data_IF_441364166712
#
_entry.id   IF_441364166712
#
_cell.length_a   1.000
_cell.length_b   1.000
_cell.length_c   1.000
_cell.angle_alpha   90.00
_cell.angle_beta   90.00
_cell.angle_gamma   90.00
#
_symmetry.space_group_name_H-M   'P 1'
#
loop_
_entity.id
_entity.type
_entity.pdbx_description
1 polymer ?
#
# COMPACT_ATOMS: atom_id res chain seq x y z
N UNK A 1 45.33 -12.82 -27.84
CA UNK A 1 44.40 -12.50 -28.32
C UNK A 1 43.47 -12.99 -27.52
N UNK A 2 43.15 -12.05 -26.69
CA UNK A 2 41.82 -12.71 -25.35
C UNK A 2 40.48 -12.22 -26.21
N UNK A 3 39.25 -13.35 -25.99
CA UNK A 3 37.60 -13.26 -25.83
C UNK A 3 37.19 -13.13 -24.47
N UNK A 4 37.19 -12.42 -24.09
CA UNK A 4 35.95 -12.14 -22.89
C UNK A 4 34.61 -12.14 -23.21
N UNK A 5 33.87 -13.21 -23.28
CA UNK A 5 32.35 -12.93 -23.61
C UNK A 5 31.70 -12.53 -22.26
N UNK A 6 31.53 -11.85 -22.67
CA UNK A 6 30.56 -10.78 -21.61
C UNK A 6 29.24 -11.54 -21.37
N UNK A 7 28.87 -12.01 -20.40
CA UNK A 7 27.96 -12.68 -20.08
C UNK A 7 26.66 -11.56 -20.16
N UNK A 8 25.69 -11.87 -20.55
CA UNK A 8 24.68 -11.01 -20.33
C UNK A 8 24.26 -10.59 -18.56
N UNK A 9 24.17 -9.49 -18.37
CA UNK A 9 23.72 -9.58 -17.19
C UNK A 9 22.01 -9.39 -17.22
N UNK A 10 21.73 -10.16 -16.54
CA UNK A 10 20.61 -11.14 -16.04
C UNK A 10 20.30 -9.52 -15.01
N UNK A 11 20.28 -8.39 -14.72
CA UNK A 11 20.08 -7.35 -13.65
C UNK A 11 18.41 -7.61 -14.02
N UNK A 12 17.62 -8.45 -12.90
CA UNK A 12 16.06 -7.96 -12.38
C UNK A 12 16.20 -8.97 -11.57
N UNK A 13 16.37 -8.09 -9.74
CA UNK A 13 14.87 -8.20 -9.07
C UNK A 13 14.01 -6.83 -8.90
N UNK A 14 13.67 -5.49 -10.01
CA UNK A 14 12.46 -5.16 -9.58
C UNK A 14 11.04 -5.64 -9.87
N UNK A 15 10.53 -5.44 -8.16
CA UNK A 15 9.08 -6.01 -7.99
C UNK A 15 8.39 -6.15 -9.38
N UNK A 16 8.04 -7.29 -9.93
CA UNK A 16 7.18 -7.09 -10.93
C UNK A 16 6.03 -6.30 -11.33
N UNK A 17 5.73 -5.56 -12.14
CA UNK A 17 4.96 -4.47 -12.26
C UNK A 17 3.09 -4.99 -11.78
N UNK A 18 3.36 -6.31 -12.42
CA UNK A 18 2.00 -7.46 -12.48
C UNK A 18 1.91 -7.49 -11.01
N UNK A 19 2.69 -7.91 -10.31
CA UNK A 19 2.23 -8.29 -8.89
C UNK A 19 1.94 -6.55 -8.28
N UNK A 20 2.42 -5.93 -8.18
CA UNK A 20 2.44 -4.56 -7.75
C UNK A 20 0.79 -3.84 -8.63
N UNK A 21 0.67 -4.13 -9.49
CA UNK A 21 -0.58 -3.96 -10.55
C UNK A 21 -2.12 -4.89 -9.44
N UNK A 22 -1.71 -5.42 -9.39
CA UNK A 22 -2.49 -7.14 -8.84
C UNK A 22 -2.55 -6.29 -6.92
N UNK A 23 -1.99 -5.82 -6.32
CA UNK A 23 -1.67 -5.53 -5.19
C UNK A 23 -2.68 -4.42 -5.18
N UNK A 24 -1.81 -3.53 -5.95
CA UNK A 24 -2.94 -2.08 -5.93
C UNK A 24 -4.47 -2.30 -6.37
N UNK A 25 -4.84 -2.92 -7.57
CA UNK A 25 -6.82 -3.32 -7.58
C UNK A 25 -7.04 -4.12 -6.42
N UNK A 26 -6.28 -5.05 -5.48
CA UNK A 26 -7.17 -5.94 -4.62
C UNK A 26 -6.78 -4.87 -3.64
N UNK A 27 -6.12 -4.09 -3.36
CA UNK A 27 -6.51 -2.90 -1.93
C UNK A 27 -7.50 -2.00 -2.35
N UNK A 28 -7.46 -1.57 -3.51
CA UNK A 28 -8.76 -1.08 -3.78
C UNK A 28 -10.35 -1.44 -4.00
N UNK A 29 -10.13 -2.58 -4.32
CA UNK A 29 -10.94 -3.55 -4.50
C UNK A 29 -11.96 -3.78 -2.76
N UNK A 30 -10.59 -4.23 -2.04
CA UNK A 30 -11.25 -4.52 -0.70
C UNK A 30 -11.22 -3.15 0.04
N UNK A 31 -10.35 -2.39 0.17
CA UNK A 31 -11.32 -0.67 0.79
C UNK A 31 -12.18 -0.30 0.13
N UNK A 32 -13.03 -0.29 -1.35
CA UNK A 32 -14.08 0.18 -1.43
C UNK A 32 -15.07 -1.13 -1.09
N UNK A 33 -15.60 -2.12 -1.38
CA UNK A 33 -15.83 -2.85 0.00
C UNK A 33 -16.39 -2.08 1.18
N UNK A 34 -14.84 -2.35 2.35
CA UNK A 34 -15.18 -2.17 3.31
C UNK A 34 -15.90 -0.58 3.31
N UNK A 35 -16.01 0.50 2.77
CA UNK A 35 -16.67 1.29 2.55
C UNK A 35 -17.55 0.79 2.37
N UNK A 36 -18.37 0.37 1.64
CA UNK A 36 -19.83 0.12 1.55
C UNK A 36 -20.32 -0.40 2.63
N UNK A 37 -19.71 -1.85 3.12
CA UNK A 37 -19.99 -2.30 4.29
C UNK A 37 -19.93 -1.37 5.27
N UNK A 38 -18.94 -0.90 5.78
CA UNK A 38 -19.13 -0.02 7.01
C UNK A 38 -20.54 1.18 6.80
N UNK A 39 -20.48 1.76 5.83
CA UNK A 39 -21.86 2.64 5.25
C UNK A 39 -22.84 2.08 5.46
N UNK A 40 -23.29 0.69 5.15
CA UNK A 40 -24.19 -0.12 5.09
C UNK A 40 -24.19 -0.56 6.92
N UNK A 41 -23.40 -0.41 7.40
CA UNK A 41 -24.09 -0.52 8.73
C UNK A 41 -23.83 0.72 9.92
N UNK A 42 -23.86 1.75 8.82
CA UNK A 42 -23.93 3.25 9.55
C UNK A 42 -22.77 4.03 9.85
N UNK A 43 -21.95 3.73 9.84
CA UNK A 43 -20.27 4.69 9.36
C UNK A 43 -20.88 5.83 8.91
N UNK A 44 -20.48 7.01 9.03
CA UNK A 44 -20.95 8.19 8.98
C UNK A 44 -19.80 8.72 7.90
N UNK A 45 -18.60 8.23 8.04
CA UNK A 45 -17.68 8.77 7.17
C UNK A 45 -17.54 10.28 7.57
N UNK A 46 -17.82 11.21 7.98
CA UNK A 46 -17.39 12.41 8.59
C UNK A 46 -16.75 12.50 9.87
N UNK A 47 -16.21 13.77 9.91
CA UNK A 47 -15.32 14.22 11.47
C UNK A 47 -14.24 15.38 10.97
N UNK A 48 -13.65 15.65 11.89
CA UNK A 48 -12.59 16.26 11.87
C UNK A 48 -11.54 16.62 10.44
N UNK A 49 -12.27 16.54 9.25
CA UNK A 49 -11.03 15.76 8.39
C UNK A 49 -11.12 16.96 7.44
N UNK A 50 -10.09 17.14 6.16
CA UNK A 50 -10.22 17.80 5.39
C UNK A 50 -11.12 18.04 4.56
N UNK A 51 -11.95 16.91 3.98
CA UNK A 51 -12.76 16.42 3.23
C UNK A 51 -13.93 15.48 3.57
N UNK A 52 -15.13 14.92 2.80
CA UNK A 52 -15.86 14.27 3.85
C UNK A 52 -15.05 13.17 3.29
N UNK A 53 -15.08 11.65 3.77
CA UNK A 53 -14.81 10.66 3.17
C UNK A 53 -15.90 9.68 2.24
N UNK A 54 -15.49 9.96 0.52
CA UNK A 54 -16.50 9.50 -0.01
C UNK A 54 -15.71 8.08 -1.04
N UNK A 55 -16.31 7.16 -1.87
CA UNK A 55 -15.76 6.53 -2.41
C UNK A 55 -14.62 6.71 -3.52
N UNK A 56 -14.73 8.00 -4.58
CA UNK A 56 -13.40 8.55 -4.80
C UNK A 56 -12.53 8.90 -4.09
N UNK A 57 -12.19 9.76 -3.18
CA UNK A 57 -11.32 9.58 -1.59
C UNK A 57 -10.65 8.35 -1.31
N UNK A 58 -11.55 6.99 -1.01
CA UNK A 58 -11.04 6.18 -0.81
C UNK A 58 -9.89 5.22 -1.75
N UNK A 59 -10.58 5.60 -2.90
CA UNK A 59 -9.99 5.00 -4.26
C UNK A 59 -8.51 5.62 -4.69
N UNK A 60 -8.44 6.79 -4.58
CA UNK A 60 -7.57 7.67 -4.57
C UNK A 60 -6.19 7.48 -3.73
N UNK A 61 -6.92 7.43 -2.14
CA UNK A 61 -6.17 7.38 -0.97
C UNK A 61 -5.43 5.99 -0.97
N UNK A 62 -6.24 4.84 -1.70
CA UNK A 62 -5.66 2.92 -1.61
C UNK A 62 -4.84 2.70 -2.86
N UNK A 63 -4.59 4.18 -4.05
CA UNK A 63 -3.68 3.79 -4.79
C UNK A 63 -2.94 4.78 -5.05
N UNK A 64 -2.88 5.73 -5.06
CA UNK A 64 -1.75 7.23 -4.92
C UNK A 64 -0.46 6.61 -4.09
N UNK A 65 -0.77 6.40 -2.71
CA UNK A 65 0.26 5.80 -1.78
C UNK A 65 1.07 4.88 -2.18
N UNK A 66 0.44 3.85 -2.43
CA UNK A 66 1.05 2.51 -2.93
C UNK A 66 2.03 2.95 -4.44
N UNK A 67 1.45 3.78 -4.98
CA UNK A 67 2.01 4.18 -6.31
C UNK A 67 3.05 4.52 -6.29
N UNK A 68 3.22 5.46 -5.75
CA UNK A 68 4.11 6.60 -5.16
C UNK A 68 4.97 5.71 -4.55
N UNK A 69 4.81 4.89 -3.55
CA UNK A 69 5.84 4.11 -2.37
C UNK A 69 6.47 3.32 -3.54
N UNK A 70 5.76 2.75 -4.45
CA UNK A 70 7.02 1.67 -5.34
C UNK A 70 7.88 2.12 -6.22
N UNK A 71 6.98 3.16 -6.79
CA UNK A 71 7.92 4.40 -7.41
C UNK A 71 8.91 4.81 -6.82
N UNK A 72 9.23 5.02 -5.80
CA UNK A 72 10.27 5.57 -5.09
C UNK A 72 11.37 4.40 -4.68
N UNK A 73 10.76 3.33 -3.77
CA UNK A 73 11.41 2.27 -4.12
C UNK A 73 12.31 1.18 -5.15
N UNK A 74 11.49 1.65 -6.38
CA UNK A 74 12.15 1.55 -7.57
C UNK A 74 13.31 1.75 -7.70
N UNK A 75 13.73 3.17 -7.22
CA UNK A 75 14.46 4.30 -7.36
C UNK A 75 15.81 3.81 -6.14
N UNK A 76 15.50 3.30 -5.19
CA UNK A 76 16.16 3.18 -4.13
C UNK A 76 16.63 1.45 -4.21
N UNK A 77 15.83 0.50 -4.38
CA UNK A 77 16.62 -0.78 -4.93
C UNK A 77 17.53 -0.90 -6.21
N UNK A 78 17.45 0.03 -7.09
CA UNK A 78 18.23 -0.05 -8.08
C UNK A 78 20.05 0.04 -7.47
N UNK A 79 20.13 0.95 -6.36
CA UNK A 79 21.63 0.70 -5.68
C UNK A 79 21.65 -0.45 -4.76
N UNK A 80 20.08 -0.48 -3.91
CA UNK A 80 20.83 -1.34 -2.61
C UNK A 80 19.28 -2.29 -2.72
N UNK A 81 20.11 -3.22 -3.31
CA UNK A 81 18.45 -4.62 -3.39
C UNK A 81 18.28 -5.16 -1.98
N UNK A 82 19.66 -4.97 -0.75
CA UNK A 82 18.97 -5.61 0.36
C UNK A 82 17.86 -4.57 1.10
N UNK A 83 17.62 -3.54 0.47
CA UNK A 83 16.55 -2.44 1.15
C UNK A 83 15.20 -2.82 1.06
N UNK A 84 14.76 -3.73 -0.50
CA UNK A 84 13.78 -4.09 -0.53
C UNK A 84 13.06 -4.68 0.56
N UNK A 85 13.66 -5.93 1.75
CA UNK A 85 12.78 -6.20 2.99
C UNK A 85 12.77 -5.39 4.23
N UNK A 86 13.43 -4.70 4.11
CA UNK A 86 13.09 -3.83 5.11
C UNK A 86 12.12 -2.81 4.87
N UNK A 87 11.97 -2.39 3.46
CA UNK A 87 10.92 -1.17 3.09
C UNK A 87 9.65 -2.23 3.60
N UNK A 88 9.55 -3.30 3.12
CA UNK A 88 8.30 -4.44 3.01
C UNK A 88 7.63 -4.17 4.73
N UNK A 89 8.96 -4.06 5.74
CA UNK A 89 8.30 -4.20 6.59
C UNK A 89 7.89 -2.80 7.24
N UNK A 90 8.62 -1.84 6.66
CA UNK A 90 8.74 -0.53 6.53
C UNK A 90 7.03 0.30 6.55
N UNK A 91 6.84 0.20 5.55
CA UNK A 91 5.48 0.64 5.17
C UNK A 91 4.42 0.07 5.66
N UNK A 92 4.54 -1.42 5.96
CA UNK A 92 3.54 -1.74 7.10
C UNK A 92 3.51 -1.67 8.99
N UNK A 93 4.50 -1.63 9.13
CA UNK A 93 4.62 -1.03 10.52
C UNK A 93 4.13 0.43 10.23
N UNK A 94 4.14 1.50 9.28
CA UNK A 94 4.17 2.93 9.22
C UNK A 94 2.16 2.96 8.80
N UNK A 95 1.80 2.03 8.39
CA UNK A 95 0.11 1.61 7.84
C UNK A 95 -0.24 1.37 9.21
N UNK A 96 0.34 0.63 9.96
CA UNK A 96 -0.07 -0.30 11.40
C UNK A 96 -0.11 1.65 12.43
N UNK A 97 1.08 2.09 12.27
CA UNK A 97 0.93 3.16 13.42
C UNK A 97 -0.28 4.32 13.24
N UNK A 98 -0.56 4.46 11.12
CA UNK A 98 -1.24 5.50 10.88
C UNK A 98 -2.43 4.91 11.17
N UNK A 99 -3.08 3.52 11.64
CA UNK A 99 -4.66 3.42 12.04
C UNK A 99 -4.88 3.89 13.57
N UNK A 100 -3.67 4.71 14.26
CA UNK A 100 -4.39 5.37 15.34
C UNK A 100 -4.83 6.71 14.89
N UNK A 101 -4.85 7.27 13.61
CA UNK A 101 -5.24 8.62 13.48
C UNK A 101 -6.72 8.76 13.01
N UNK A 102 -7.31 7.57 12.20
CA UNK A 102 -8.61 7.60 12.64
C UNK A 102 -9.47 7.62 13.65
N UNK A 103 -8.95 7.13 14.82
CA UNK A 103 -9.64 7.07 15.91
C UNK A 103 -9.60 9.19 16.85
N UNK A 104 -8.43 9.57 16.22
CA UNK A 104 -8.44 10.46 16.35
C UNK A 104 -9.37 11.84 15.95
N UNK A 105 -9.51 11.54 14.49
CA UNK A 105 -10.33 12.51 13.34
C UNK A 105 -11.98 12.06 13.20
N UNK A 106 -12.57 10.95 13.61
CA UNK A 106 -13.65 10.38 12.83
C UNK A 106 -14.97 10.82 13.98
N UNK A 107 -15.65 11.50 13.27
CA UNK A 107 -17.00 11.54 13.91
C UNK A 107 -17.53 10.48 14.93
N UNK A 108 -17.21 8.95 14.60
CA UNK A 108 -17.85 8.47 15.14
C UNK A 108 -16.80 6.44 15.35
N UNK A 109 -17.22 6.04 16.23
CA UNK A 109 -16.14 5.07 16.12
C UNK A 109 -16.49 3.95 14.98
N UNK A 110 -17.54 3.43 14.08
CA UNK A 110 -17.70 2.74 13.18
C UNK A 110 -17.15 3.17 12.28
N UNK A 111 -16.86 4.66 11.76
CA UNK A 111 -16.19 5.42 11.28
C UNK A 111 -14.67 5.23 11.05
N UNK A 112 -13.96 5.47 12.64
CA UNK A 112 -12.93 4.75 12.74
C UNK A 112 -12.35 4.02 12.62
N UNK A 113 -12.95 2.44 12.99
CA UNK A 113 -12.57 1.37 12.54
C UNK A 113 -12.90 0.95 11.05
N UNK A 114 -13.61 1.24 10.66
CA UNK A 114 -13.72 1.38 9.02
C UNK A 114 -12.36 1.96 8.47
N UNK A 115 -11.99 3.14 8.95
CA UNK A 115 -10.64 3.83 8.24
C UNK A 115 -9.38 2.98 8.84
N UNK A 116 -9.41 2.34 9.64
CA UNK A 116 -8.25 1.69 10.50
C UNK A 116 -8.44 0.29 9.80
N UNK A 117 -9.30 -0.30 9.33
CA UNK A 117 -8.93 -1.63 8.46
C UNK A 117 -8.61 -0.73 7.16
N UNK A 118 -9.20 -0.10 6.66
CA UNK A 118 -8.22 0.40 5.38
C UNK A 118 -6.63 0.47 5.16
N UNK A 119 -6.32 1.33 6.27
CA UNK A 119 -5.34 1.33 6.32
C UNK A 119 -4.28 -0.21 6.76
N UNK A 120 -4.85 -1.02 6.87
CA UNK A 120 -4.52 -2.48 7.68
C UNK A 120 -4.72 -3.32 5.81
N UNK A 121 -5.88 -3.19 5.96
CA UNK A 121 -5.56 -3.85 4.27
C UNK A 121 -4.11 -2.85 2.81
N UNK A 122 -4.41 -1.86 2.98
CA UNK A 122 -3.17 -1.29 2.39
C UNK A 122 -1.90 -1.33 2.70
N UNK A 123 -1.41 -1.63 4.04
CA UNK A 123 -0.24 -2.19 4.60
C UNK A 123 -0.18 -3.36 4.27
N UNK A 124 -0.96 -4.16 4.22
CA UNK A 124 -0.62 -5.75 3.77
C UNK A 124 -0.76 -5.63 2.21
N UNK A 125 -1.33 -4.76 1.53
CA UNK A 125 -1.14 -5.01 0.04
C UNK A 125 0.14 -4.30 -0.42
N UNK A 126 0.95 -3.60 0.50
CA UNK A 126 2.30 -3.16 0.32
C UNK A 126 3.22 -4.56 0.84
N UNK A 127 2.87 -4.62 2.05
CA UNK A 127 3.95 -5.70 2.38
C UNK A 127 4.19 -6.86 1.27
N UNK A 128 2.65 -7.48 0.60
CA UNK A 128 2.81 -8.11 -0.18
C UNK A 128 2.74 -8.22 -1.58
N UNK A 129 3.19 -6.76 -2.12
CA UNK A 129 3.40 -6.50 -3.56
C UNK A 129 5.38 -6.53 -3.50
N UNK A 130 6.13 -5.36 -2.09
CA UNK A 130 6.82 -5.68 -2.36
C UNK A 130 8.08 -6.34 -1.68
N UNK A 131 7.30 -7.43 -0.96
CA UNK A 131 8.24 -8.91 -0.04
C UNK A 131 8.70 -9.67 -1.12
N UNK A 132 10.33 -9.48 -0.63
CA UNK A 132 11.53 -10.10 -2.09
C UNK A 132 10.70 -11.73 -1.39
N UNK A 133 10.31 -12.61 -2.56
CA UNK A 133 10.16 -14.19 -2.57
C UNK A 133 11.31 -15.03 -2.63
N UNK A 134 11.72 -15.62 -1.45
CA UNK A 134 12.95 -16.35 -1.38
C UNK A 134 12.52 -17.43 -2.16
N UNK A 135 13.53 -17.36 -3.03
CA UNK A 135 13.92 -18.43 -4.16
C UNK A 135 14.15 -20.09 -3.52
#
# INVERSE_FOLDING_TARGET
MSTIASTPQTSRPATPARRVGLAVVAALVVNVATFFVAKAAGASFTGDMPYAVNVVGVAVASVVPIVIAVLVLSRIVRRWTRFQNTAAWLGLALALVSCASPFAVAADTATAIALALMHVFTGLAWFFAVRPRTA
#
